data_IF_159834480522
#
_entry.id   IF_159834480522
#
_cell.length_a   1.000
_cell.length_b   1.000
_cell.length_c   1.000
_cell.angle_alpha   90.00
_cell.angle_beta   90.00
_cell.angle_gamma   90.00
#
_symmetry.space_group_name_H-M   'P 1'
#
loop_
_entity.id
_entity.type
_entity.pdbx_description
1 polymer ?
#
# COMPACT_ATOMS: atom_id res chain seq x y z
N UNK A 1 48.07 45.87 40.56
CA UNK A 1 47.11 46.14 40.11
C UNK A 1 47.19 44.94 38.74
N UNK A 2 45.97 43.74 39.21
CA UNK A 2 46.33 42.61 38.40
C UNK A 2 44.95 42.55 36.93
N UNK A 3 45.41 42.54 36.23
CA UNK A 3 44.77 42.44 34.49
C UNK A 3 43.88 41.11 34.90
N UNK A 4 43.01 40.54 34.83
CA UNK A 4 42.27 39.75 34.77
C UNK A 4 42.00 39.61 33.11
N UNK A 5 42.76 38.80 32.70
CA UNK A 5 42.13 38.13 31.17
C UNK A 5 40.89 37.38 31.17
N UNK A 6 39.99 38.32 30.32
CA UNK A 6 38.47 37.15 30.17
C UNK A 6 39.17 36.05 29.19
N UNK A 7 38.85 34.51 29.40
CA UNK A 7 38.95 33.95 28.27
C UNK A 7 37.75 33.63 27.60
N UNK A 8 37.03 33.94 26.87
CA UNK A 8 35.77 34.15 25.64
C UNK A 8 36.26 32.13 25.14
N UNK A 9 35.25 31.45 25.70
CA UNK A 9 34.90 30.18 25.26
C UNK A 9 33.75 30.34 23.69
N UNK A 10 34.09 30.02 22.80
CA UNK A 10 33.50 29.74 21.79
C UNK A 10 32.91 28.37 21.82
N UNK A 11 31.88 28.19 22.16
CA UNK A 11 30.80 27.26 21.67
C UNK A 11 30.19 26.67 20.39
N UNK A 12 31.56 26.35 19.62
CA UNK A 12 30.67 26.37 18.24
C UNK A 12 29.61 25.20 18.23
N UNK A 13 28.37 25.02 18.13
CA UNK A 13 26.94 24.75 18.33
C UNK A 13 26.97 24.07 15.98
N UNK A 14 27.64 22.78 16.11
CA UNK A 14 27.65 21.90 15.14
C UNK A 14 25.87 21.71 14.71
N UNK A 15 25.18 22.37 13.77
CA UNK A 15 23.95 22.13 13.88
C UNK A 15 24.64 20.69 12.54
N UNK A 16 24.21 19.84 12.78
CA UNK A 16 24.24 18.91 11.72
C UNK A 16 23.09 18.97 11.25
N UNK A 17 22.51 19.42 9.57
CA UNK A 17 21.45 19.33 9.37
C UNK A 17 21.37 17.91 8.92
N UNK A 18 20.69 16.92 9.13
CA UNK A 18 20.17 15.91 8.68
C UNK A 18 19.29 15.95 7.30
N UNK A 19 19.56 16.36 6.09
CA UNK A 19 19.09 15.84 4.94
C UNK A 19 18.46 14.73 4.91
N UNK A 20 17.20 15.24 5.10
CA UNK A 20 15.48 14.47 5.07
C UNK A 20 15.52 13.71 3.59
N UNK A 21 16.64 12.79 3.05
CA UNK A 21 16.07 11.90 1.60
C UNK A 21 14.80 12.40 0.94
N UNK A 22 14.48 13.16 0.22
CA UNK A 22 13.19 13.33 -0.53
C UNK A 22 12.99 12.39 -0.91
N UNK A 23 11.31 11.58 -0.51
CA UNK A 23 11.28 9.74 -0.65
C UNK A 23 10.76 10.35 -2.65
N UNK A 24 12.30 10.41 -3.58
CA UNK A 24 11.72 10.40 -5.03
C UNK A 24 10.73 9.22 -5.31
N UNK A 25 9.20 9.64 -5.60
CA UNK A 25 8.49 8.57 -5.52
C UNK A 25 8.81 7.36 -6.93
N UNK A 26 9.04 6.65 -6.30
CA UNK A 26 9.70 5.24 -7.87
C UNK A 26 8.22 4.92 -7.81
N UNK A 27 8.15 4.37 -9.15
CA UNK A 27 7.53 3.63 -9.56
C UNK A 27 7.35 2.52 -9.19
N UNK A 28 6.52 1.79 -8.41
CA UNK A 28 7.07 0.18 -7.68
C UNK A 28 6.56 -0.80 -8.84
N UNK A 29 7.18 -1.57 -8.23
CA UNK A 29 6.99 -3.23 -9.35
C UNK A 29 5.80 -3.55 -9.24
N UNK A 30 5.44 -3.51 -10.47
CA UNK A 30 3.72 -4.60 -10.92
C UNK A 30 4.03 -5.77 -11.21
N UNK A 31 2.69 -6.39 -10.86
CA UNK A 31 2.44 -7.80 -10.76
C UNK A 31 1.44 -8.22 -11.36
N UNK A 32 0.78 -9.31 -12.18
CA UNK A 32 -0.68 -9.59 -12.72
C UNK A 32 -1.10 -11.04 -12.22
N UNK A 33 -2.08 -11.10 -11.83
CA UNK A 33 -2.84 -12.20 -11.41
C UNK A 33 -3.04 -13.35 -12.69
N UNK A 34 -3.50 -14.20 -12.21
CA UNK A 34 -3.93 -15.22 -13.21
C UNK A 34 -5.26 -14.65 -14.40
N UNK A 35 -6.10 -13.79 -13.10
CA UNK A 35 -7.08 -13.24 -13.77
C UNK A 35 -7.21 -12.17 -14.13
N UNK A 36 -5.78 -11.81 -14.52
CA UNK A 36 -5.73 -10.48 -15.37
C UNK A 36 -5.81 -9.00 -14.33
N UNK A 37 -5.91 -9.21 -13.20
CA UNK A 37 -5.52 -7.94 -12.13
C UNK A 37 -4.19 -7.71 -11.76
N UNK A 38 -3.76 -6.14 -12.02
CA UNK A 38 -2.78 -5.87 -11.97
C UNK A 38 -2.52 -4.91 -10.64
N UNK A 39 -1.05 -5.14 -9.64
CA UNK A 39 -0.82 -5.01 -8.63
C UNK A 39 0.41 -3.76 -8.80
N UNK A 40 0.23 -2.64 -8.24
CA UNK A 40 1.55 -1.96 -8.70
C UNK A 40 1.83 -1.44 -7.25
N UNK A 41 3.21 -2.38 -6.71
CA UNK A 41 3.62 -2.06 -5.12
C UNK A 41 3.71 -0.55 -5.02
N UNK A 42 3.68 0.53 -4.27
CA UNK A 42 3.32 1.73 -4.42
C UNK A 42 4.93 1.80 -2.67
N UNK A 43 4.40 0.98 -2.09
CA UNK A 43 5.05 1.31 -0.68
C UNK A 43 5.33 -0.55 -0.25
N UNK A 44 6.51 -0.72 0.28
CA UNK A 44 7.02 -2.15 0.93
C UNK A 44 7.68 -2.05 1.16
N UNK A 45 8.50 -3.20 2.34
CA UNK A 45 9.28 -3.20 2.86
C UNK A 45 10.36 -2.62 2.50
N UNK A 46 11.03 -2.72 1.38
CA UNK A 46 11.83 -2.08 0.84
C UNK A 46 12.08 -0.63 1.14
N UNK A 47 10.82 0.01 1.68
CA UNK A 47 10.80 1.77 1.70
C UNK A 47 10.27 2.17 2.72
N UNK A 48 9.60 1.55 3.31
CA UNK A 48 8.64 1.85 4.71
C UNK A 48 8.84 0.63 6.09
N UNK A 49 9.34 -0.81 5.39
CA UNK A 49 9.46 -1.73 6.77
C UNK A 49 8.22 -2.30 6.51
N UNK A 50 8.22 -3.64 7.19
CA UNK A 50 7.07 -4.94 7.43
C UNK A 50 6.08 -4.51 7.74
N UNK A 51 5.75 -3.25 8.54
CA UNK A 51 4.54 -3.03 9.24
C UNK A 51 3.23 -3.04 8.02
N UNK A 52 3.59 -2.04 7.08
CA UNK A 52 2.58 -1.70 6.10
C UNK A 52 2.90 -2.07 4.65
N UNK A 53 1.92 -2.29 3.88
CA UNK A 53 2.22 -1.97 2.19
C UNK A 53 1.14 -1.56 2.03
N UNK A 54 1.57 -0.71 0.47
CA UNK A 54 0.52 -0.06 0.12
C UNK A 54 0.44 0.22 -1.74
N UNK A 55 -0.78 -0.59 -2.28
CA UNK A 55 -0.59 -0.81 -3.59
C UNK A 55 -1.67 0.14 -4.32
N UNK A 56 -1.52 0.04 -5.99
CA UNK A 56 -2.54 0.21 -6.57
C UNK A 56 -3.02 -0.56 -7.58
N UNK A 57 -4.49 -1.22 -7.30
CA UNK A 57 -4.83 -2.53 -7.49
C UNK A 57 -5.99 -2.19 -8.90
N UNK A 58 -5.60 -2.73 -10.04
CA UNK A 58 -6.32 -2.69 -11.04
C UNK A 58 -7.42 -4.07 -11.22
N UNK A 59 -8.64 -3.89 -11.12
CA UNK A 59 -9.23 -5.11 -11.51
C UNK A 59 -9.61 -4.80 -13.26
N UNK A 60 -9.62 -5.73 -14.00
CA UNK A 60 -10.03 -5.54 -15.30
C UNK A 60 -12.19 -6.26 -15.15
N UNK A 61 -12.48 -5.44 -16.52
CA UNK A 61 -13.75 -5.75 -16.93
C UNK A 61 -14.32 -7.08 -16.61
N UNK A 62 -15.85 -7.47 -15.65
CA UNK A 62 -15.99 -8.76 -15.40
C UNK A 62 -14.87 -9.48 -14.47
N UNK A 63 -14.41 -8.72 -13.92
CA UNK A 63 -12.95 -10.02 -13.15
C UNK A 63 -13.93 -10.44 -11.76
N UNK A 64 -13.37 -11.40 -11.69
CA UNK A 64 -13.97 -12.58 -10.31
C UNK A 64 -12.55 -12.89 -9.82
N UNK A 65 -12.58 -12.53 -8.41
CA UNK A 65 -10.93 -13.45 -7.41
C UNK A 65 -11.40 -14.68 -7.14
N UNK A 66 -12.93 -15.11 -7.07
CA UNK A 66 -12.94 -16.55 -6.77
C UNK A 66 -12.87 -16.07 -4.92
N UNK A 67 -13.15 -16.79 -4.00
CA UNK A 67 -13.04 -16.86 -2.49
C UNK A 67 -11.78 -17.44 -2.25
N UNK A 68 -11.56 -16.37 -1.20
CA UNK A 68 -9.93 -15.81 -0.64
C UNK A 68 -9.67 -15.56 1.05
N UNK A 69 -9.24 -15.66 1.39
CA UNK A 69 -8.87 -15.34 2.46
C UNK A 69 -7.25 -14.27 3.18
N UNK A 70 -6.99 -13.13 3.50
CA UNK A 70 -6.10 -12.48 3.79
C UNK A 70 -5.32 -13.16 4.98
N UNK A 71 -3.62 -12.96 5.56
CA UNK A 71 -3.34 -13.02 6.67
C UNK A 71 -3.26 -11.73 7.35
N UNK A 72 -3.18 -10.65 6.85
CA UNK A 72 -3.60 -9.41 6.85
C UNK A 72 -4.82 -8.36 7.17
N UNK A 73 -5.09 -7.29 7.75
CA UNK A 73 -6.05 -6.26 7.52
C UNK A 73 -5.77 -5.64 6.22
N UNK A 74 -7.15 -5.71 5.31
CA UNK A 74 -6.96 -5.37 3.97
C UNK A 74 -7.67 -3.89 3.79
N UNK A 75 -7.70 -3.44 3.58
CA UNK A 75 -8.51 -1.84 2.86
C UNK A 75 -8.26 -1.29 1.52
N UNK A 76 -9.46 -1.06 1.19
CA UNK A 76 -9.41 -0.59 0.01
C UNK A 76 -10.42 0.90 -0.29
N UNK A 77 -9.65 1.85 -1.22
CA UNK A 77 -10.45 3.21 -1.37
C UNK A 77 -10.17 3.28 -2.93
N UNK A 78 -11.76 3.14 -3.26
CA UNK A 78 -11.81 2.63 -4.65
C UNK A 78 -11.61 4.40 -5.69
N UNK A 79 -10.83 4.12 -6.30
CA UNK A 79 -10.59 4.92 -7.19
C UNK A 79 -11.28 6.04 -8.55
N UNK A 80 -11.75 4.59 -9.12
CA UNK A 80 -12.39 4.65 -10.47
C UNK A 80 -13.27 3.15 -10.74
N UNK A 81 -14.52 3.16 -10.84
CA UNK A 81 -15.26 1.99 -11.32
C UNK A 81 -15.98 1.64 -10.40
N UNK A 82 -16.60 0.50 -10.36
CA UNK A 82 -17.38 -0.27 -8.98
C UNK A 82 -16.47 -1.43 -8.44
N UNK A 83 -16.46 -1.93 -7.43
CA UNK A 83 -15.95 -3.31 -6.66
C UNK A 83 -17.29 -3.74 -5.87
N UNK A 84 -17.40 -4.87 -6.34
CA UNK A 84 -18.26 -5.49 -5.63
C UNK A 84 -17.64 -6.40 -4.47
N UNK A 85 -17.06 -5.91 -2.99
CA UNK A 85 -17.08 -6.51 -2.04
C UNK A 85 -17.35 -7.66 -1.13
N UNK A 86 -17.19 -8.53 -1.77
CA UNK A 86 -17.94 -9.21 -0.71
C UNK A 86 -17.64 -10.11 0.17
N UNK A 87 -17.96 -10.13 1.81
CA UNK A 87 -17.37 -10.49 2.82
C UNK A 87 -18.56 -11.46 3.62
N UNK A 88 -17.52 -12.56 4.00
CA UNK A 88 -18.52 -13.69 4.50
C UNK A 88 -19.96 -13.67 3.73
N UNK A 89 -19.83 -13.80 2.35
CA UNK A 89 -21.45 -14.00 1.67
C UNK A 89 -22.23 -12.92 1.41
N UNK A 90 -21.62 -11.66 2.38
CA UNK A 90 -22.37 -10.52 2.28
C UNK A 90 -21.71 -9.25 0.93
N UNK A 91 -22.51 -8.99 0.32
CA UNK A 91 -22.29 -7.95 -1.04
C UNK A 91 -21.86 -6.58 -0.68
N UNK A 92 -21.28 -5.93 -0.38
CA UNK A 92 -20.93 -4.82 -0.83
C UNK A 92 -20.39 -3.91 -1.95
N UNK A 93 -21.32 -3.42 -2.58
CA UNK A 93 -21.17 -2.20 -3.80
C UNK A 93 -20.11 -0.65 -3.63
N UNK A 94 -18.89 -1.05 -3.46
CA UNK A 94 -17.90 0.28 -3.80
C UNK A 94 -17.86 0.73 -4.80
N UNK A 95 -18.17 2.23 -4.55
CA UNK A 95 -18.04 3.58 -6.07
C UNK A 95 -16.82 4.16 -5.06
N UNK A 96 -16.37 5.50 -6.56
CA UNK A 96 -15.06 5.96 -6.32
C UNK A 96 -15.48 7.01 -5.00
N UNK A 97 -14.27 6.86 -4.20
CA UNK A 97 -14.51 7.98 -2.96
C UNK A 97 -14.71 6.91 -1.94
N UNK A 98 -15.26 5.48 -1.94
CA UNK A 98 -15.68 4.36 -0.81
C UNK A 98 -14.73 3.87 -0.29
N UNK A 99 -14.96 3.06 0.94
CA UNK A 99 -13.55 2.48 1.05
C UNK A 99 -14.22 1.55 2.04
N UNK A 100 -13.52 -0.67 1.38
CA UNK A 100 -14.09 -1.11 2.08
C UNK A 100 -13.10 -1.62 3.18
N UNK A 101 -13.12 -2.51 4.19
CA UNK A 101 -12.08 -3.08 4.40
C UNK A 101 -12.66 -5.25 5.21
N UNK A 102 -11.28 -5.90 5.10
CA UNK A 102 -11.17 -6.95 5.68
C UNK A 102 -10.42 -7.40 6.73
N UNK A 103 -10.28 -8.43 7.33
CA UNK A 103 -9.84 -8.75 8.69
C UNK A 103 -9.84 -10.18 8.67
N UNK A 104 -8.72 -11.18 8.93
CA UNK A 104 -8.75 -12.65 9.40
C UNK A 104 -9.68 -12.61 10.48
N UNK A 105 -10.56 -13.03 10.28
CA UNK A 105 -10.41 -14.49 9.21
C UNK A 105 -11.36 -14.54 8.19
N UNK A 106 -11.54 -13.17 7.81
CA UNK A 106 -12.86 -12.88 6.90
C UNK A 106 -12.52 -13.79 5.42
N UNK A 107 -13.49 -14.67 4.74
CA UNK A 107 -13.78 -14.95 3.61
C UNK A 107 -14.06 -13.52 2.51
N UNK A 108 -13.10 -13.47 1.44
CA UNK A 108 -13.29 -12.06 0.65
C UNK A 108 -13.71 -13.12 -0.91
N UNK A 109 -14.17 -11.94 -1.43
CA UNK A 109 -14.36 -12.07 -3.19
C UNK A 109 -14.33 -11.02 -3.85
N UNK A 110 -13.72 -10.64 -5.07
CA UNK A 110 -14.14 -9.09 -5.80
C UNK A 110 -14.25 -9.52 -6.60
N UNK A 111 -15.24 -8.63 -7.33
CA UNK A 111 -15.82 -8.54 -8.58
C UNK A 111 -15.91 -6.91 -9.08
N UNK A 112 -16.00 -6.91 -10.70
CA UNK A 112 -16.37 -5.91 -11.34
C UNK A 112 -17.31 -6.10 -11.98
N UNK A 113 -17.96 -4.95 -12.62
CA UNK A 113 -18.79 -4.91 -13.83
C UNK A 113 -17.77 -4.78 -15.02
N UNK A 114 -18.42 -4.31 -16.26
CA UNK A 114 -18.40 -4.08 -17.57
C UNK A 114 -17.06 -2.80 -18.13
N UNK A 115 -16.93 -1.95 -16.47
CA UNK A 115 -16.15 -0.72 -16.52
C UNK A 115 -14.90 -1.29 -15.77
N UNK A 116 -14.42 -2.56 -14.90
CA UNK A 116 -13.33 -3.11 -14.35
C UNK A 116 -13.78 -2.05 -12.76
N UNK A 117 -12.33 -1.42 -12.01
CA UNK A 117 -12.39 -1.08 -11.29
C UNK A 117 -10.80 -0.58 -10.69
N UNK A 118 -10.41 0.61 -9.94
CA UNK A 118 -9.28 1.03 -9.60
C UNK A 118 -9.28 1.26 -7.81
N UNK A 119 -8.53 0.86 -7.40
CA UNK A 119 -8.24 1.20 -5.91
C UNK A 119 -6.78 1.36 -5.72
N UNK A 120 -6.89 2.30 -4.37
CA UNK A 120 -5.94 1.88 -3.53
C UNK A 120 -6.21 0.73 -2.40
N UNK A 121 -4.72 0.13 -1.93
CA UNK A 121 -5.24 -1.00 -1.38
C UNK A 121 -3.64 -0.73 -0.74
N UNK A 122 -4.47 -1.17 0.87
CA UNK A 122 -3.40 -1.33 2.24
C UNK A 122 -3.17 -2.55 3.18
N UNK A 123 -2.34 -3.00 3.09
CA UNK A 123 -2.44 -4.30 3.84
C UNK A 123 -1.35 -3.82 5.20
N UNK A 124 -1.71 -4.49 6.14
CA UNK A 124 -1.63 -4.57 7.96
C UNK A 124 -1.31 -5.87 8.41
N UNK A 125 -0.27 -6.75 8.28
CA UNK A 125 0.87 -6.39 8.48
C UNK A 125 1.51 -6.50 6.59
N UNK A 126 2.70 -5.39 6.47
CA UNK A 126 2.28 -5.35 4.89
C UNK A 126 3.15 -6.58 4.03
N UNK A 127 3.70 -7.85 4.97
CA UNK A 127 4.16 -8.74 4.01
C UNK A 127 2.75 -9.71 3.32
N UNK A 128 1.84 -9.14 3.56
CA UNK A 128 0.83 -9.30 2.80
C UNK A 128 1.04 -9.29 1.31
N UNK A 129 1.22 -8.10 1.34
CA UNK A 129 1.88 -7.79 -0.34
C UNK A 129 2.53 -8.61 -1.06
N UNK A 130 4.04 -9.62 -0.29
CA UNK A 130 4.71 -10.14 -0.86
C UNK A 130 4.28 -11.51 -1.24
N UNK A 131 3.11 -12.02 -0.32
CA UNK A 131 2.57 -13.27 -0.38
C UNK A 131 1.97 -13.36 -1.90
N UNK A 132 1.17 -12.14 -2.25
CA UNK A 132 0.71 -11.75 -3.27
C UNK A 132 1.25 -11.88 -4.81
N UNK A 133 2.86 -10.87 -4.42
CA UNK A 133 3.13 -10.61 -5.49
C UNK A 133 4.21 -12.06 -5.73
N UNK A 134 4.47 -12.88 -4.96
CA UNK A 134 4.77 -14.14 -5.19
C UNK A 134 4.38 -15.35 -6.09
N UNK A 135 3.01 -14.88 -5.96
CA UNK A 135 1.94 -15.85 -7.03
C UNK A 135 1.18 -15.40 -8.36
N UNK A 136 2.09 -14.14 -8.36
CA UNK A 136 1.94 -13.20 -9.69
C UNK A 136 2.95 -13.12 -10.37
N UNK A 137 2.77 -13.00 -11.88
CA UNK A 137 3.74 -12.95 -12.51
C UNK A 137 4.22 -11.14 -12.58
N UNK A 138 5.53 -11.18 -12.63
CA UNK A 138 5.75 -9.29 -12.34
C UNK A 138 5.72 -9.33 -14.07
N UNK A 139 5.70 -8.05 -13.83
CA UNK A 139 5.45 -7.50 -15.46
C UNK A 139 7.17 -6.82 -15.50
N UNK A 140 7.26 -6.23 -16.47
CA UNK A 140 8.48 -6.09 -17.02
C UNK A 140 8.52 -4.11 -16.71
#
# INVERSE_FOLDING_TARGET
>A
MAIRTLRTVAVLLSISAATAAAQSGKTGDAYRSPGGATLRLLLDDSNVGPEVSVGELTFPPNADSGDHTHGAIEMFYVLSGELEHVVNGTSYVLKPGMTGYVRPPDRIRHKTGAAGAKVIVVWVPGDEAKKIAARWTKEP
#
